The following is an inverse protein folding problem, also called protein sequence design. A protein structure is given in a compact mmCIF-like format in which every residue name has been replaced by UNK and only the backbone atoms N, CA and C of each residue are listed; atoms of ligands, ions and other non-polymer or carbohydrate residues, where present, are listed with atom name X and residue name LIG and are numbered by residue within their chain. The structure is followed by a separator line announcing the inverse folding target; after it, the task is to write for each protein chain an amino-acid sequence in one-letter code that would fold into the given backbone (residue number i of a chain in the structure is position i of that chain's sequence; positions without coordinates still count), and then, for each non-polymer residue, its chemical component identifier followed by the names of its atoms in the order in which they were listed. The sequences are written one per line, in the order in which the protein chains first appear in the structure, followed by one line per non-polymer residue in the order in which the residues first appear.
data_IF_896334376452
#
_entry.id   IF_896334376452
#
_cell.length_a   1.000
_cell.length_b   1.000
_cell.length_c   1.000
_cell.angle_alpha   90.00
_cell.angle_beta   90.00
_cell.angle_gamma   90.00
#
_symmetry.space_group_name_H-M   'P 1'
#
loop_
_entity.id
_entity.type
_entity.pdbx_description
1 polymer ?
#
# COMPACT_ATOMS: atom_id res chain seq x y z
N UNK A 1 7.14 -33.85 3.43
CA UNK A 1 7.18 -32.36 3.89
C UNK A 1 8.63 -31.99 3.92
N UNK A 2 8.22 -30.68 3.30
CA UNK A 2 9.84 -29.48 3.18
C UNK A 2 10.19 -29.03 4.64
N UNK A 3 11.34 -29.83 5.38
CA UNK A 3 11.15 -29.32 7.05
C UNK A 3 12.50 -27.82 6.49
N UNK A 4 12.95 -27.46 5.59
CA UNK A 4 13.86 -26.64 5.11
C UNK A 4 13.10 -24.99 5.53
N UNK A 5 11.50 -24.92 5.16
CA UNK A 5 10.72 -23.40 5.42
C UNK A 5 10.60 -23.58 7.19
N UNK A 6 10.45 -25.00 7.68
CA UNK A 6 10.68 -24.81 9.55
C UNK A 6 11.49 -24.16 10.11
N UNK A 7 12.44 -23.76 9.15
CA UNK A 7 13.84 -22.82 9.99
C UNK A 7 14.02 -21.55 9.43
N UNK A 8 13.88 -21.69 8.62
CA UNK A 8 13.86 -20.40 7.52
C UNK A 8 12.74 -20.00 6.64
N UNK A 9 11.86 -18.59 6.57
CA UNK A 9 11.06 -18.36 5.45
C UNK A 9 11.75 -17.86 3.90
N UNK A 10 12.10 -18.44 2.72
CA UNK A 10 12.59 -17.88 1.58
C UNK A 10 12.21 -16.31 1.30
N UNK A 11 13.54 -16.27 0.84
CA UNK A 11 13.70 -14.65 0.93
C UNK A 11 12.61 -13.81 0.07
N UNK A 12 11.65 -14.79 -0.83
CA UNK A 12 10.76 -14.25 -1.83
C UNK A 12 9.29 -13.88 -0.85
N UNK A 13 9.75 -14.71 -0.20
CA UNK A 13 8.17 -14.55 0.91
C UNK A 13 8.61 -13.58 2.28
N UNK A 14 9.56 -13.61 2.87
CA UNK A 14 9.64 -12.42 3.53
C UNK A 14 9.12 -11.19 3.73
N UNK A 15 8.89 -10.70 2.88
CA UNK A 15 7.78 -9.41 2.84
C UNK A 15 6.32 -9.83 2.42
N UNK A 16 6.15 -10.60 2.21
CA UNK A 16 4.06 -11.41 2.33
C UNK A 16 3.67 -10.66 3.66
N UNK A 17 4.60 -11.05 4.76
CA UNK A 17 3.72 -10.90 6.04
C UNK A 17 3.22 -9.22 6.32
N UNK A 18 4.01 -8.61 5.91
CA UNK A 18 3.88 -7.16 5.90
C UNK A 18 3.19 -6.76 4.73
N UNK A 19 2.72 -7.01 3.83
CA UNK A 19 1.93 -7.43 2.70
C UNK A 19 0.43 -7.37 2.65
N UNK A 20 0.37 -8.66 4.02
CA UNK A 20 -0.85 -8.77 4.48
C UNK A 20 -1.47 -8.27 5.80
N UNK A 21 -0.27 -7.97 6.37
CA UNK A 21 -0.70 -7.09 7.64
C UNK A 21 -1.47 -5.82 7.26
N UNK A 22 -0.62 -5.48 5.90
CA UNK A 22 -1.02 -3.68 5.43
C UNK A 22 -2.38 -4.47 4.58
N UNK A 23 -2.58 -5.46 4.06
CA UNK A 23 -4.26 -5.92 3.12
C UNK A 23 -5.17 -6.39 4.10
N UNK A 24 -4.93 -6.77 5.57
CA UNK A 24 -6.14 -6.67 6.34
C UNK A 24 -6.86 -5.90 6.47
N UNK A 25 -6.54 -4.70 6.71
CA UNK A 25 -7.15 -3.54 7.12
C UNK A 25 -8.37 -3.06 5.65
N UNK A 26 -10.21 -3.20 5.85
CA UNK A 26 -10.58 -2.82 4.95
C UNK A 26 -10.69 -1.46 4.30
N UNK A 27 -9.94 -0.15 4.90
CA UNK A 27 -10.15 0.97 4.36
C UNK A 27 -8.69 1.21 3.77
N UNK A 28 -7.96 0.41 3.73
CA UNK A 28 -6.74 0.30 3.27
C UNK A 28 -7.06 -0.93 2.13
N UNK A 29 -7.72 -1.88 2.08
CA UNK A 29 -8.47 -2.23 0.70
C UNK A 29 -9.39 -1.20 -0.01
N UNK A 30 -9.99 -0.72 0.71
CA UNK A 30 -10.76 0.34 -0.06
C UNK A 30 -10.24 1.39 -0.77
N UNK A 31 -9.20 2.01 -0.15
CA UNK A 31 -8.08 3.10 -1.01
C UNK A 31 -7.39 2.18 -2.04
N UNK A 32 -7.10 1.14 -2.35
CA UNK A 32 -6.25 0.29 -3.29
C UNK A 32 -7.49 0.35 -4.40
N UNK A 33 -8.74 0.09 -3.64
CA UNK A 33 -9.78 -0.33 -5.09
C UNK A 33 -10.27 1.07 -5.93
N UNK A 34 -9.30 2.48 -5.11
CA UNK A 34 -9.73 3.73 -5.71
C UNK A 34 -8.54 3.97 -7.26
N UNK A 35 -7.89 2.89 -7.90
CA UNK A 35 -6.59 3.31 -8.01
C UNK A 35 -7.38 2.21 -9.62
N UNK A 36 -7.33 2.82 -10.50
CA UNK A 36 -7.36 2.31 -11.66
C UNK A 36 -6.35 1.98 -12.64
N UNK A 37 -6.13 0.98 -13.31
CA UNK A 37 -4.48 0.49 -14.10
C UNK A 37 -4.09 1.71 -14.68
N UNK A 38 -2.81 1.87 -14.22
CA UNK A 38 -1.58 2.97 -14.35
C UNK A 38 -2.25 4.30 -13.95
N UNK A 39 -3.33 4.49 -12.94
CA UNK A 39 -3.15 5.52 -12.36
C UNK A 39 -2.62 6.30 -11.36
N UNK A 40 -2.34 7.13 -11.14
CA UNK A 40 -1.33 7.94 -10.01
C UNK A 40 -2.39 8.96 -9.29
N UNK A 41 -2.80 8.92 -8.10
CA UNK A 41 -3.78 9.83 -7.17
C UNK A 41 -2.42 9.91 -6.35
N UNK A 42 -2.77 11.94 -5.93
CA UNK A 42 -2.45 12.35 -4.68
C UNK A 42 -2.98 12.34 -3.62
N UNK A 43 -3.04 12.55 -2.04
CA UNK A 43 -3.70 12.43 -1.04
C UNK A 43 -4.70 13.22 -1.50
N UNK A 44 -5.43 14.20 -1.96
CA UNK A 44 -6.21 14.91 -2.37
C UNK A 44 -7.02 14.23 -2.97
N UNK A 45 -7.25 13.78 -3.74
CA UNK A 45 -7.82 13.09 -4.70
C UNK A 45 -8.54 11.93 -3.80
N UNK A 46 -7.34 11.00 -3.09
CA UNK A 46 -8.39 9.87 -2.61
C UNK A 46 -9.15 10.47 -0.77
N UNK A 47 -8.47 11.79 -0.35
CA UNK A 47 -9.52 12.49 0.61
C UNK A 47 -10.96 12.35 0.02
N UNK A 48 -10.82 13.01 -1.19
CA UNK A 48 -12.04 13.66 -1.84
C UNK A 48 -13.07 12.41 -2.06
N UNK A 49 -12.90 11.23 -2.59
CA UNK A 49 -13.88 9.97 -2.69
C UNK A 49 -13.69 9.35 -1.69
N UNK A 50 -13.69 9.90 -0.21
CA UNK A 50 -12.97 8.92 0.91
C UNK A 50 -13.92 9.21 2.36
N UNK A 51 -14.36 8.69 2.78
CA UNK A 51 -15.18 9.38 3.87
C UNK A 51 -14.33 9.17 5.31
N UNK A 52 -12.45 9.43 5.09
CA UNK A 52 -11.80 9.47 6.03
C UNK A 52 -11.27 11.03 5.84
N UNK A 53 -10.76 11.48 7.16
CA UNK A 53 -9.54 12.05 7.43
C UNK A 53 -8.34 12.30 6.28
N UNK A 54 -7.81 13.94 5.88
CA UNK A 54 -6.44 13.90 5.36
C UNK A 54 -5.21 13.27 6.35
N UNK A 55 -5.79 13.35 7.77
CA UNK A 55 -4.41 12.12 8.14
C UNK A 55 -4.40 11.02 8.11
N UNK A 56 -5.98 10.21 8.36
CA UNK A 56 -6.02 9.07 8.29
C UNK A 56 -5.76 8.14 7.20
N UNK A 57 -5.91 8.85 5.95
CA UNK A 57 -5.58 8.81 4.48
C UNK A 57 -4.06 8.86 4.25
N UNK A 58 -3.26 9.72 4.95
CA UNK A 58 -2.10 9.93 4.58
C UNK A 58 -1.28 9.05 5.85
N UNK A 59 -1.73 8.19 6.95
CA UNK A 59 -1.41 6.91 7.43
C UNK A 59 -1.42 5.85 7.03
N UNK A 60 -2.59 5.55 6.34
CA UNK A 60 -2.77 4.39 5.63
C UNK A 60 -2.03 4.07 3.91
N UNK A 61 -1.60 5.85 3.25
CA UNK A 61 -0.77 5.67 2.44
C UNK A 61 0.83 5.25 2.98
N UNK A 62 1.18 5.72 4.01
CA UNK A 62 2.23 5.18 4.45
C UNK A 62 2.51 4.35 4.81
N UNK A 63 1.45 3.15 5.60
CA UNK A 63 1.64 1.62 5.48
C UNK A 63 1.47 0.89 4.32
N UNK A 64 0.66 1.06 3.35
CA UNK A 64 0.66 0.31 2.33
C UNK A 64 2.38 0.56 1.33
N UNK A 65 2.82 2.19 1.01
CA UNK A 65 3.95 2.12 0.73
C UNK A 65 5.15 1.42 1.40
N UNK A 66 4.84 1.33 3.20
CA UNK A 66 5.88 0.44 3.89
C UNK A 66 6.05 -0.88 3.62
N UNK A 67 4.80 -1.43 3.35
CA UNK A 67 4.60 -2.88 2.75
C UNK A 67 4.78 -3.07 1.66
N UNK A 68 5.48 -1.80 0.85
CA UNK A 68 5.37 -2.24 -0.91
C UNK A 68 4.61 -2.57 -1.91
N UNK A 69 3.21 -2.34 -1.13
CA UNK A 69 2.32 -2.54 -2.05
C UNK A 69 1.76 -0.73 -3.01
N UNK A 70 2.58 0.06 -2.27
CA UNK A 70 2.48 0.97 -2.97
C UNK A 70 3.52 2.10 -3.47
N UNK A 71 4.36 2.73 -4.64
CA UNK A 71 4.77 3.57 -4.64
C UNK A 71 4.46 4.39 -4.82
N UNK A 72 5.69 5.76 -4.26
CA UNK A 72 5.48 7.07 -4.19
C UNK A 72 6.39 8.00 -4.98
N UNK A 73 6.09 8.96 -5.68
CA UNK A 73 7.12 10.40 -6.06
C UNK A 73 6.40 11.12 -5.39
N UNK A 74 7.71 12.48 -5.10
CA UNK A 74 6.79 13.97 -4.85
C UNK A 74 7.42 15.04 -6.06
N UNK A 75 6.22 15.27 -6.36
CA UNK A 75 6.29 16.26 -7.92
C UNK A 75 5.87 18.19 -7.02
N UNK A 76 6.72 18.29 -6.46
CA UNK A 76 6.83 19.70 -6.27
C UNK A 76 6.12 19.76 -5.26
N UNK A 77 4.82 20.44 -4.49
CA UNK A 77 4.34 20.27 -3.10
C UNK A 77 3.36 18.80 -2.89
N UNK A 78 3.48 18.01 -3.34
CA UNK A 78 2.34 16.91 -3.76
C UNK A 78 3.21 15.41 -4.06
N UNK A 79 2.89 14.71 -2.88
CA UNK A 79 3.37 13.11 -3.27
C UNK A 79 1.95 12.30 -3.89
N UNK A 80 2.50 11.61 -5.08
CA UNK A 80 1.66 11.18 -5.58
C UNK A 80 2.01 9.41 -5.40
N UNK A 81 0.97 8.54 -5.37
CA UNK A 81 0.75 7.28 -5.69
C UNK A 81 0.34 6.37 -6.49
N UNK A 82 0.94 5.11 -6.69
CA UNK A 82 0.46 4.29 -7.54
C UNK A 82 0.48 3.10 -7.22
N UNK A 83 -0.04 1.48 -7.85
CA UNK A 83 -0.07 0.28 -7.64
C UNK A 83 1.60 0.16 -7.73
N UNK A 84 2.15 -1.10 -6.80
CA UNK A 84 3.59 -1.35 -7.10
C UNK A 84 2.84 -2.57 -8.11
N UNK A 85 3.88 -2.87 -9.24
CA UNK A 85 3.78 -3.81 -9.71
C UNK A 85 4.93 -5.12 -10.26
N UNK A 86 6.17 -4.75 -9.14
CA UNK A 86 6.81 -5.65 -8.80
C UNK A 86 7.17 -6.53 -7.94
#
# INVERSE_FOLDING_TARGET
MNRNYLRAIPREWRNLSRVFAALGDEHRQRILLTFEPGERLNVGAIVEVSTLTRTTVSHHLKVLREAGVLRSEKIGKEVWFWLDKD
#
